data_IF_312198842756
#
_entry.id   IF_312198842756
#
_cell.length_a   1.000
_cell.length_b   1.000
_cell.length_c   1.000
_cell.angle_alpha   90.00
_cell.angle_beta   90.00
_cell.angle_gamma   90.00
#
_symmetry.space_group_name_H-M   'P 1'
#
loop_
_entity.id
_entity.type
_entity.pdbx_description
1 polymer ?
#
# COMPACT_ATOMS: atom_id res chain seq x y z
N UNK A 1 -23.09 -1.68 -17.16
CA UNK A 1 -22.37 -2.50 -16.39
C UNK A 1 -21.29 -3.14 -17.16
N UNK A 2 -20.23 -3.00 -17.20
CA UNK A 2 -19.06 -3.92 -17.63
C UNK A 2 -18.46 -4.78 -16.73
N UNK A 3 -18.68 -5.83 -16.84
CA UNK A 3 -18.12 -7.12 -16.00
C UNK A 3 -16.49 -7.35 -16.50
N UNK A 4 -16.29 -6.74 -18.01
CA UNK A 4 -14.89 -7.18 -18.35
C UNK A 4 -14.01 -6.62 -17.46
N UNK A 5 -13.56 -6.87 -16.49
CA UNK A 5 -11.91 -6.67 -15.88
C UNK A 5 -11.83 -6.96 -14.25
N UNK A 6 -12.35 -7.40 -13.75
CA UNK A 6 -11.90 -7.66 -12.59
C UNK A 6 -11.73 -9.05 -12.39
N UNK A 7 -12.29 -9.98 -12.95
CA UNK A 7 -11.09 -11.41 -13.63
C UNK A 7 -9.63 -10.84 -14.31
N UNK A 8 -9.70 -10.07 -15.05
CA UNK A 8 -8.94 -9.46 -15.83
C UNK A 8 -7.86 -8.94 -14.63
N UNK A 9 -7.96 -8.25 -13.55
CA UNK A 9 -7.48 -7.51 -12.73
C UNK A 9 -7.16 -8.39 -11.40
N UNK A 10 -7.82 -9.16 -11.42
CA UNK A 10 -7.39 -10.42 -10.36
C UNK A 10 -6.16 -11.25 -10.68
N UNK A 11 -6.33 -11.89 -12.28
CA UNK A 11 -4.96 -12.40 -12.91
C UNK A 11 -3.94 -12.05 -13.07
N UNK A 12 -4.34 -10.37 -13.36
CA UNK A 12 -2.02 -9.52 -13.22
C UNK A 12 -2.08 -9.18 -11.61
N UNK A 13 -3.07 -9.28 -10.74
CA UNK A 13 -2.83 -9.19 -9.42
C UNK A 13 -2.20 -10.28 -9.39
N UNK A 14 -2.85 -11.65 -9.71
CA UNK A 14 -2.52 -13.03 -9.06
C UNK A 14 -0.63 -13.18 -10.00
N UNK A 15 -0.61 -12.56 -11.15
CA UNK A 15 1.24 -12.57 -11.50
C UNK A 15 1.79 -11.31 -10.93
N UNK A 16 1.12 -11.07 -10.09
CA UNK A 16 1.88 -9.88 -9.03
C UNK A 16 2.18 -10.46 -8.34
N UNK A 17 1.71 -11.72 -7.83
CA UNK A 17 1.59 -11.97 -5.99
C UNK A 17 3.15 -12.83 -6.18
N UNK A 18 3.68 -13.52 -7.21
CA UNK A 18 4.89 -13.52 -6.94
C UNK A 18 6.14 -13.08 -7.58
N UNK A 19 6.54 -11.07 -7.76
CA UNK A 19 7.32 -10.32 -7.76
C UNK A 19 7.27 -9.12 -6.83
N UNK A 20 7.49 -9.69 -5.51
CA UNK A 20 7.62 -8.60 -4.79
C UNK A 20 9.08 -8.78 -4.63
N UNK A 21 10.30 -8.16 -5.06
CA UNK A 21 11.74 -8.20 -4.28
C UNK A 21 11.28 -7.95 -3.10
N UNK A 22 11.92 -8.95 -2.05
CA UNK A 22 11.42 -8.78 -0.56
C UNK A 22 12.42 -8.10 -0.04
N UNK A 23 13.69 -8.18 -0.51
CA UNK A 23 14.97 -7.17 0.37
C UNK A 23 14.59 -5.77 -0.49
N UNK A 24 13.94 -5.48 -1.72
CA UNK A 24 13.93 -3.97 -1.75
C UNK A 24 12.88 -3.71 -0.96
N UNK A 25 11.10 -4.38 -0.83
CA UNK A 25 10.15 -3.73 -0.18
C UNK A 25 10.97 -3.96 1.75
N UNK A 26 11.13 -5.08 2.17
CA UNK A 26 11.83 -4.84 3.47
C UNK A 26 12.81 -3.47 3.71
N UNK A 27 13.74 -3.43 3.18
CA UNK A 27 14.50 -2.24 3.09
C UNK A 27 13.66 -0.69 2.96
N UNK A 28 12.43 -0.42 2.05
CA UNK A 28 11.63 0.31 2.17
C UNK A 28 10.24 0.61 2.92
N UNK A 29 10.31 -0.45 3.45
CA UNK A 29 9.02 -0.70 4.74
C UNK A 29 9.73 -0.28 5.74
N UNK A 30 10.69 -0.66 6.20
CA UNK A 30 11.56 0.07 7.65
C UNK A 30 11.84 1.48 7.18
N UNK A 31 12.30 2.09 6.12
CA UNK A 31 12.33 3.43 5.90
C UNK A 31 11.58 4.58 6.39
N UNK A 32 10.34 3.79 5.39
CA UNK A 32 8.89 4.60 5.73
C UNK A 32 8.36 4.71 6.62
N UNK A 33 8.39 3.65 7.85
CA UNK A 33 8.61 2.96 9.34
C UNK A 33 8.81 3.90 10.36
N UNK A 34 10.27 4.26 10.08
CA UNK A 34 11.61 5.48 10.34
C UNK A 34 10.97 6.46 9.82
N UNK A 35 10.02 6.87 9.52
CA UNK A 35 9.74 8.24 9.23
C UNK A 35 8.96 8.85 9.97
N UNK A 36 9.05 10.37 10.20
CA UNK A 36 7.81 10.89 10.99
C UNK A 36 6.90 11.26 10.41
N UNK A 37 5.67 11.61 10.56
CA UNK A 37 4.60 11.58 9.93
C UNK A 37 4.69 13.00 8.63
N UNK A 38 5.18 13.64 8.97
CA UNK A 38 5.43 14.87 8.44
C UNK A 38 6.33 14.60 7.00
N UNK A 39 7.48 13.95 7.22
CA UNK A 39 8.12 13.05 6.26
C UNK A 39 7.34 12.09 5.00
N UNK A 40 6.92 11.44 5.97
CA UNK A 40 5.44 10.66 5.30
C UNK A 40 4.72 11.80 4.42
N UNK A 41 4.10 12.45 4.84
CA UNK A 41 2.81 13.41 4.13
C UNK A 41 3.70 13.94 2.97
N UNK A 42 5.16 14.23 3.26
CA UNK A 42 5.60 14.89 2.10
C UNK A 42 6.09 13.71 1.13
N UNK A 43 6.03 12.58 1.34
CA UNK A 43 6.19 11.58 0.33
C UNK A 43 5.07 11.21 -0.36
N UNK A 44 4.09 11.17 0.26
CA UNK A 44 2.02 11.52 -0.37
C UNK A 44 1.98 12.74 -1.09
N UNK A 45 2.98 13.65 -1.31
CA UNK A 45 2.67 14.94 -2.30
C UNK A 45 3.50 14.52 -3.39
N UNK A 46 4.59 13.69 -3.58
CA UNK A 46 4.96 13.35 -4.73
C UNK A 46 4.70 11.97 -5.42
N UNK A 47 3.98 12.17 -6.60
CA UNK A 47 3.57 11.35 -7.40
C UNK A 47 4.29 10.50 -7.84
N UNK A 48 5.95 10.23 -7.83
CA UNK A 48 6.60 9.37 -8.23
C UNK A 48 6.96 8.32 -7.08
N UNK A 49 6.85 9.07 -5.54
CA UNK A 49 7.10 7.93 -4.20
C UNK A 49 5.66 8.05 -4.05
N UNK A 50 4.14 8.10 -4.61
CA UNK A 50 2.82 7.50 -4.25
C UNK A 50 2.90 6.12 -4.85
N UNK A 51 3.56 5.81 -6.15
CA UNK A 51 3.71 4.66 -6.45
C UNK A 51 4.72 3.89 -5.84
N UNK A 52 5.79 4.12 -5.18
CA UNK A 52 6.49 2.92 -4.16
C UNK A 52 5.99 2.64 -2.96
N UNK A 53 5.20 3.90 -2.61
CA UNK A 53 4.44 3.79 -1.05
C UNK A 53 3.14 2.55 -1.66
N UNK A 54 1.97 2.38 -2.83
CA UNK A 54 0.96 1.88 -3.36
C UNK A 54 1.86 0.45 -3.32
N UNK A 55 2.83 0.33 -4.13
CA UNK A 55 3.74 -0.93 -3.83
C UNK A 55 3.89 -1.55 -2.67
N UNK A 56 4.23 -1.01 -1.72
CA UNK A 56 4.72 -1.33 -0.22
C UNK A 56 3.31 -1.70 0.45
N UNK A 57 2.21 -0.75 0.19
CA UNK A 57 1.07 -1.20 1.16
C UNK A 57 0.94 -2.37 0.37
N UNK A 58 0.75 -3.23 -1.06
CA UNK A 58 0.33 -3.82 -1.69
C UNK A 58 0.99 -5.34 -1.48
N UNK A 59 2.10 -4.61 -0.30
CA UNK A 59 3.65 -5.98 -0.18
C UNK A 59 2.93 -6.11 1.34
N UNK A 60 2.68 -5.54 2.06
CA UNK A 60 2.30 -5.15 3.49
C UNK A 60 0.87 -6.30 3.50
N UNK A 61 0.06 -6.40 2.35
CA UNK A 61 -1.52 -6.91 2.92
C UNK A 61 -0.85 -8.21 2.04
N UNK A 62 0.03 -8.42 1.28
CA UNK A 62 0.38 -9.97 0.70
C UNK A 62 1.05 -10.72 2.13
N UNK A 63 2.06 -10.05 3.02
CA UNK A 63 2.41 -10.71 3.75
C UNK A 63 1.44 -11.17 5.13
N UNK A 64 0.69 -10.27 5.33
CA UNK A 64 -0.79 -10.22 6.38
C UNK A 64 -1.63 -11.56 6.00
N UNK A 65 -1.61 -11.38 4.67
CA UNK A 65 -2.99 -12.47 4.14
C UNK A 65 -2.10 -14.21 4.05
N UNK A 66 -0.83 -13.84 4.17
CA UNK A 66 0.14 -15.22 3.76
C UNK A 66 0.52 -15.74 5.46
N UNK A 67 0.23 -15.01 6.61
CA UNK A 67 0.69 -15.23 8.23
C UNK A 67 -0.59 -15.92 8.50
N UNK A 68 -1.86 -16.15 7.74
CA UNK A 68 -3.09 -16.34 8.48
C UNK A 68 -3.69 -16.08 9.68
N UNK A 69 -3.93 -14.27 9.26
CA UNK A 69 -4.90 -13.99 9.70
C UNK A 69 -5.78 -13.17 8.65
N UNK A 70 -7.48 -13.79 8.94
CA UNK A 70 -8.65 -13.42 8.44
C UNK A 70 -8.49 -11.94 7.46
N UNK A 71 -7.67 -11.55 6.57
CA UNK A 71 -7.94 -10.42 5.97
C UNK A 71 -8.97 -10.42 4.87
N UNK A 72 -10.16 -10.90 5.30
CA UNK A 72 -11.06 -11.18 3.87
C UNK A 72 -11.77 -9.87 4.42
N UNK A 73 -11.35 -8.33 3.90
CA UNK A 73 -12.31 -7.60 3.48
C UNK A 73 -12.16 -7.29 1.86
N UNK A 74 -13.66 -7.50 1.26
CA UNK A 74 -13.77 -7.00 0.32
C UNK A 74 -13.54 -5.59 -0.05
N UNK A 75 -12.83 -4.85 0.63
CA UNK A 75 -12.74 -3.19 0.66
C UNK A 75 -11.43 -2.70 1.07
N UNK A 76 -10.54 -3.83 1.52
CA UNK A 76 -9.44 -3.66 1.99
C UNK A 76 -8.14 -3.04 1.34
N UNK A 77 -8.00 -4.11 -0.05
CA UNK A 77 -6.82 -3.24 -1.14
C UNK A 77 -7.60 -2.22 -1.75
N UNK A 78 -9.03 -2.19 -2.10
CA UNK A 78 -9.35 -1.20 -2.94
C UNK A 78 -9.46 0.38 -2.10
N UNK A 79 -10.12 0.01 -0.79
CA UNK A 79 -10.02 1.62 0.34
C UNK A 79 -8.62 2.29 0.18
N UNK A 80 -7.24 1.40 0.27
CA UNK A 80 -5.98 1.83 0.60
C UNK A 80 -5.42 2.34 -0.59
N UNK A 81 -5.88 1.73 -1.95
CA UNK A 81 -5.56 1.89 -3.42
C UNK A 81 -6.47 3.40 -3.45
N UNK A 82 -8.13 3.62 -3.30
CA UNK A 82 -8.38 5.28 -3.66
C UNK A 82 -7.93 6.03 -2.53
N UNK A 83 -7.03 6.06 -1.67
CA UNK A 83 -6.78 6.85 -0.40
C UNK A 83 -5.57 7.57 -1.01
N UNK A 84 -4.71 6.33 -2.00
CA UNK A 84 -3.99 7.17 -2.65
C UNK A 84 -4.15 7.74 -3.92
N UNK A 85 -4.58 7.25 -4.39
CA UNK A 85 -5.43 7.82 -5.88
C UNK A 85 -6.04 10.09 -5.42
N UNK A 86 -6.73 9.89 -4.06
CA UNK A 86 -6.82 10.71 -3.68
C UNK A 86 -5.45 11.55 -3.34
N UNK A 87 -4.49 11.56 -2.38
CA UNK A 87 -2.92 11.76 -2.68
C UNK A 87 -2.73 12.46 -3.91
N UNK A 88 -2.93 12.04 -5.08
CA UNK A 88 -1.94 12.33 -6.27
C UNK A 88 -3.20 13.17 -6.45
N UNK A 89 -4.17 13.38 -6.69
CA UNK A 89 -5.73 14.55 -6.98
C UNK A 89 -5.48 15.73 -6.63
N UNK A 90 -4.74 15.43 -4.94
CA UNK A 90 -5.07 16.97 -4.09
C UNK A 90 -4.09 16.47 -3.15
N UNK A 91 -3.01 17.77 -3.21
CA UNK A 91 -1.96 17.88 -1.73
C UNK A 91 -2.61 17.48 -0.60
N UNK A 92 -3.97 18.38 -0.28
CA UNK A 92 -5.06 18.16 1.29
C UNK A 92 -5.31 16.93 1.37
N UNK A 93 -5.78 15.87 0.53
CA UNK A 93 -5.71 14.41 1.17
C UNK A 93 -4.92 13.98 1.85
N UNK A 94 -3.87 14.57 1.09
CA UNK A 94 -2.08 13.55 1.54
C UNK A 94 -2.17 14.02 3.16
N UNK A 95 -2.40 15.52 3.36
CA UNK A 95 -3.18 15.31 5.00
C UNK A 95 -3.73 14.53 5.68
N UNK A 96 -5.06 14.79 5.05
CA UNK A 96 -6.09 13.87 5.61
C UNK A 96 -6.24 12.60 5.80
N UNK A 97 -5.36 11.67 5.13
CA UNK A 97 -5.12 10.63 4.70
C UNK A 97 -4.06 9.84 4.90
N UNK A 98 -2.90 10.42 5.12
CA UNK A 98 -1.43 10.30 5.81
C UNK A 98 -1.12 9.36 7.16
N UNK A 99 -1.72 10.03 8.02
CA UNK A 99 -2.23 8.60 9.40
C UNK A 99 -2.47 7.65 9.22
N UNK A 100 -3.61 7.36 8.62
CA UNK A 100 -3.89 5.93 8.64
C UNK A 100 -2.85 5.23 7.16
N UNK A 101 -2.38 5.83 6.33
CA UNK A 101 -1.47 5.02 5.46
C UNK A 101 -0.32 5.15 5.90
N UNK A 102 0.42 5.75 6.81
CA UNK A 102 1.59 5.36 7.84
C UNK A 102 1.23 4.76 8.71
N UNK A 103 0.29 4.28 9.65
CA UNK A 103 0.09 3.14 10.73
C UNK A 103 0.51 1.46 9.75
N UNK A 104 0.15 1.61 8.82
CA UNK A 104 0.73 0.47 7.63
C UNK A 104 1.55 -0.06 7.50
N UNK A 105 2.56 1.25 8.35
CA UNK A 105 4.32 0.85 8.23
C UNK A 105 4.80 0.96 9.57
N UNK A 106 3.72 0.74 10.42
CA UNK A 106 4.11 1.06 12.09
C UNK A 106 3.17 -0.13 12.49
N UNK A 107 2.96 -0.44 11.88
CA UNK A 107 2.26 -2.45 12.19
C UNK A 107 3.57 -3.12 11.98
N UNK A 108 3.60 -4.08 13.27
CA UNK A 108 4.42 -4.90 13.36
C UNK A 108 4.40 -6.17 12.53
N UNK A 109 4.68 -6.11 11.75
CA UNK A 109 4.87 -6.98 10.13
C UNK A 109 6.56 -7.97 10.15
N UNK A 110 5.89 -9.08 10.91
CA UNK A 110 7.03 -10.04 10.95
C UNK A 110 8.23 -10.57 9.75
N UNK A 111 8.83 -9.32 9.33
CA UNK A 111 9.66 -9.44 8.29
C UNK A 111 10.30 -10.41 8.55
N UNK A 112 10.59 -11.22 9.31
CA UNK A 112 11.58 -12.98 8.81
C UNK A 112 12.72 -12.75 7.80
#
# INVERSE_FOLDING_TARGET
MSGMNYEIQNRKLQSYKHTFDYNFCKRKYNEYARMTLEEFKACLKDSKKIGEIGHLCSFILWIKNKEKYEYRDSLGDYGLIHLLFHCLENNHHADIHAEYIHELFKEDIKLV
#
